data_IF_617013183232
#
_entry.id   IF_617013183232
#
_cell.length_a   1.000
_cell.length_b   1.000
_cell.length_c   1.000
_cell.angle_alpha   90.00
_cell.angle_beta   90.00
_cell.angle_gamma   90.00
#
_symmetry.space_group_name_H-M   'P 1'
#
loop_
_entity.id
_entity.type
_entity.pdbx_description
1 polymer ?
#
# COMPACT_ATOMS: atom_id res chain seq x y z
N UNK A 1 13.40 -4.13 -7.44
CA UNK A 1 12.90 -3.32 -7.31
C UNK A 1 11.78 -2.65 -6.23
N UNK A 2 11.78 -1.61 -6.40
CA UNK A 2 11.15 -0.93 -5.09
C UNK A 2 9.47 -0.89 -5.03
N UNK A 3 8.62 -1.99 -5.72
CA UNK A 3 7.41 -2.60 -5.49
C UNK A 3 7.48 -4.24 -6.52
N UNK A 4 7.92 -4.77 -5.53
CA UNK A 4 8.12 -6.41 -5.76
C UNK A 4 6.63 -6.83 -5.87
N UNK A 5 5.54 -6.32 -5.02
CA UNK A 5 3.94 -6.80 -5.22
C UNK A 5 3.22 -6.45 -6.56
N UNK A 6 2.78 -7.60 -6.54
CA UNK A 6 2.10 -7.66 -8.19
C UNK A 6 0.66 -7.56 -8.13
N UNK A 7 0.02 -7.33 -9.14
CA UNK A 7 -1.47 -7.23 -9.28
C UNK A 7 -2.08 -7.97 -10.91
N UNK A 8 -2.39 -9.41 -11.16
CA UNK A 8 -2.66 -9.48 -12.15
C UNK A 8 -4.36 -9.77 -12.49
N UNK A 9 -4.74 -8.86 -13.12
CA UNK A 9 -6.18 -8.89 -13.68
C UNK A 9 -6.63 -10.40 -13.99
N UNK A 10 -7.94 -10.90 -13.44
CA UNK A 10 -8.32 -12.34 -13.83
C UNK A 10 -10.13 -12.39 -13.70
N UNK A 11 -10.28 -11.54 -15.10
CA UNK A 11 -12.11 -11.52 -14.90
C UNK A 11 -12.56 -10.21 -14.55
N UNK A 12 -12.93 -10.23 -13.36
CA UNK A 12 -13.57 -9.13 -12.74
C UNK A 12 -13.15 -8.89 -11.62
N UNK A 13 -11.85 -9.34 -11.25
CA UNK A 13 -10.98 -9.29 -9.77
C UNK A 13 -9.14 -9.25 -10.52
N UNK A 14 -8.25 -8.20 -9.55
CA UNK A 14 -6.94 -8.17 -9.25
C UNK A 14 -6.64 -9.11 -8.37
N UNK A 15 -5.89 -9.86 -8.83
CA UNK A 15 -5.10 -10.74 -7.41
C UNK A 15 -3.44 -9.88 -7.26
N UNK A 16 -3.72 -9.91 -5.39
CA UNK A 16 -2.19 -8.97 -5.54
C UNK A 16 -1.69 -10.37 -4.77
N UNK A 17 -0.43 -10.28 -4.91
CA UNK A 17 0.75 -11.00 -4.70
C UNK A 17 1.80 -10.27 -3.99
N UNK A 18 2.35 -10.40 -2.95
CA UNK A 18 3.88 -10.17 -2.13
C UNK A 18 3.62 -9.34 -1.28
N UNK A 19 4.63 -8.92 -0.53
CA UNK A 19 4.21 -8.27 1.14
C UNK A 19 5.14 -6.45 1.13
N UNK A 20 4.35 -5.89 1.63
CA UNK A 20 4.71 -4.40 2.01
C UNK A 20 4.90 -4.17 3.29
N UNK A 21 6.35 -3.96 3.69
CA UNK A 21 6.88 -3.41 4.65
C UNK A 21 6.68 -2.08 5.25
N UNK A 22 6.89 -1.77 6.93
CA UNK A 22 6.55 -0.89 7.14
C UNK A 22 5.04 0.12 6.98
N UNK A 23 4.12 -0.71 7.35
CA UNK A 23 2.88 0.15 6.97
C UNK A 23 2.42 0.45 8.52
N UNK A 24 2.26 2.21 8.28
CA UNK A 24 1.64 2.79 9.34
C UNK A 24 0.23 2.45 9.44
N UNK A 25 -0.36 2.32 10.94
CA UNK A 25 -2.05 2.01 11.43
C UNK A 25 -2.17 0.42 10.46
N UNK A 26 -1.00 -0.21 10.54
CA UNK A 26 -1.63 -1.66 9.96
C UNK A 26 -2.25 -3.02 11.19
N UNK A 27 -2.78 -2.58 12.08
CA UNK A 27 -3.41 -2.87 13.01
C UNK A 27 -4.67 -2.25 13.31
N UNK A 28 -4.62 -0.80 13.12
CA UNK A 28 -6.27 -0.03 13.27
C UNK A 28 -6.64 0.30 11.95
N UNK A 29 -6.22 0.37 10.91
CA UNK A 29 -6.73 0.81 9.38
C UNK A 29 -8.04 -0.34 9.39
N UNK A 30 -9.15 0.03 8.46
CA UNK A 30 -9.76 -0.93 8.21
C UNK A 30 -9.97 -1.14 6.56
N UNK A 31 -8.91 -0.19 5.92
CA UNK A 31 -8.55 -0.07 4.22
C UNK A 31 -7.28 0.47 3.96
N UNK A 32 -6.43 0.01 3.30
CA UNK A 32 -5.41 0.26 3.29
C UNK A 32 -5.03 0.80 1.00
N UNK A 33 -4.66 1.80 1.02
CA UNK A 33 -4.02 1.85 -0.67
C UNK A 33 -2.79 1.21 -0.77
N UNK A 34 -2.89 0.65 -1.74
CA UNK A 34 -1.71 -0.45 -1.74
C UNK A 34 -1.37 -0.15 -3.14
N UNK A 35 0.45 0.45 -3.22
CA UNK A 35 0.65 -0.15 -4.83
C UNK A 35 1.15 -0.98 -5.45
N UNK A 36 0.89 -1.65 -6.78
CA UNK A 36 1.18 -2.76 -6.82
C UNK A 36 1.51 -2.53 -8.14
N UNK A 37 2.40 -4.15 -8.91
CA UNK A 37 2.89 -3.19 -10.57
C UNK A 37 1.95 -4.44 -10.88
N UNK A 38 1.09 -4.10 -11.95
CA UNK A 38 0.26 -4.12 -12.90
C UNK A 38 0.86 -4.58 -14.00
N UNK A 39 2.07 -3.99 -14.25
CA UNK A 39 3.13 -4.66 -15.70
C UNK A 39 4.50 -3.88 -15.37
N UNK A 40 5.16 -5.14 -14.94
CA UNK A 40 6.83 -5.17 -14.55
C UNK A 40 7.48 -4.92 -15.50
N UNK A 41 7.09 -4.72 -16.70
CA UNK A 41 8.38 -4.26 -18.14
C UNK A 41 8.34 -2.90 -18.40
N UNK A 42 7.13 -1.99 -17.79
CA UNK A 42 7.39 -1.00 -17.71
C UNK A 42 7.51 0.16 -17.05
N UNK A 43 8.20 -0.46 -15.58
CA UNK A 43 8.83 -0.50 -14.68
C UNK A 43 7.87 0.62 -13.83
N UNK A 44 7.96 2.09 -13.64
CA UNK A 44 6.97 2.92 -12.96
C UNK A 44 5.88 3.58 -13.27
N UNK A 45 5.67 3.30 -14.83
CA UNK A 45 4.48 3.57 -15.56
C UNK A 45 3.86 2.22 -15.54
N UNK A 46 4.12 1.01 -14.94
CA UNK A 46 3.48 -0.59 -14.82
C UNK A 46 3.07 -0.58 -13.13
N UNK A 47 3.20 0.77 -12.72
CA UNK A 47 2.28 0.85 -11.32
C UNK A 47 0.84 1.16 -11.09
N UNK A 48 0.32 0.39 -10.26
CA UNK A 48 -1.64 0.70 -9.86
C UNK A 48 -1.77 1.00 -8.78
N UNK A 49 -2.82 1.49 -8.02
CA UNK A 49 -3.04 1.80 -7.07
C UNK A 49 -4.47 1.14 -6.69
N UNK A 50 -4.60 0.48 -5.35
CA UNK A 50 -5.59 -0.38 -5.12
C UNK A 50 -6.34 -0.44 -3.81
N UNK A 51 -7.56 0.09 -3.75
CA UNK A 51 -8.41 0.15 -2.16
C UNK A 51 -8.33 -1.34 -1.76
N UNK A 52 -7.52 -1.71 -0.75
CA UNK A 52 -7.61 -2.87 -0.44
C UNK A 52 -8.48 -3.00 1.05
N UNK A 53 -9.88 -3.26 1.46
CA UNK A 53 -10.82 -3.50 2.66
C UNK A 53 -9.58 -4.40 3.15
N UNK A 54 -10.12 -4.11 4.79
CA UNK A 54 -9.43 -5.31 5.68
C UNK A 54 -10.55 -5.58 6.53
N UNK A 55 -10.72 -7.00 7.33
CA UNK A 55 -10.22 -7.95 6.56
C UNK A 55 -10.73 -8.20 5.19
N UNK A 56 -9.60 -8.65 4.23
CA UNK A 56 -9.93 -9.64 3.07
C UNK A 56 -9.37 -11.15 2.97
N UNK A 57 -10.17 -11.87 2.20
CA UNK A 57 -9.37 -13.27 2.43
C UNK A 57 -7.82 -12.81 1.24
N UNK A 58 -6.56 -13.50 1.72
CA UNK A 58 -5.60 -13.57 1.16
C UNK A 58 -5.00 -12.35 1.53
N UNK A 59 -5.01 -11.47 2.29
CA UNK A 59 -4.18 -10.50 2.88
C UNK A 59 -4.22 -10.80 4.69
N UNK A 60 -2.74 -11.31 4.77
CA UNK A 60 -2.91 -11.17 6.82
C UNK A 60 -1.82 -10.11 6.67
N UNK A 61 -1.87 -10.06 8.30
CA UNK A 61 -0.57 -8.52 9.07
C UNK A 61 0.15 -9.25 9.34
N UNK A 62 1.79 -9.19 9.44
CA UNK A 62 3.03 -9.45 10.21
C UNK A 62 2.48 -8.71 11.50
N UNK A 63 3.52 -9.12 12.33
CA UNK A 63 3.69 -8.56 13.59
C UNK A 63 4.17 -7.36 13.70
N UNK A 64 3.28 -6.43 14.85
CA UNK A 64 3.74 -5.39 15.04
C UNK A 64 5.74 -4.95 15.03
N UNK A 65 6.49 -3.94 14.53
CA UNK A 65 7.56 -3.62 14.70
C UNK A 65 7.88 -3.05 16.60
N UNK A 66 8.84 -3.43 16.13
CA UNK A 66 9.82 -2.80 17.46
C UNK A 66 10.82 -1.79 17.20
N UNK A 67 9.89 -0.44 17.42
CA UNK A 67 10.65 0.44 17.25
C UNK A 67 11.28 1.46 17.87
N UNK A 68 12.46 2.84 17.54
CA UNK A 68 12.88 3.05 18.53
C UNK A 68 12.13 4.16 19.18
N UNK A 69 11.06 4.72 18.46
CA UNK A 69 10.28 5.59 18.97
C UNK A 69 8.76 5.63 18.00
N UNK A 70 7.74 6.61 17.92
CA UNK A 70 6.34 6.69 17.44
C UNK A 70 5.86 5.34 17.54
N UNK A 71 5.87 4.29 18.66
CA UNK A 71 6.12 3.18 19.67
C UNK A 71 4.05 3.14 20.01
N UNK A 72 3.41 4.56 19.50
CA UNK A 72 1.91 4.27 20.02
C UNK A 72 1.27 4.06 18.66
N UNK A 73 2.24 4.55 17.79
CA UNK A 73 1.60 4.03 16.43
C UNK A 73 1.32 2.57 15.67
N UNK A 74 1.05 1.40 15.14
CA UNK A 74 1.12 0.74 14.88
C UNK A 74 2.32 0.39 13.46
N UNK A 75 2.79 -0.41 13.26
CA UNK A 75 3.68 -0.38 12.25
C UNK A 75 4.11 -1.91 11.93
N UNK A 76 3.60 -2.35 10.79
CA UNK A 76 3.17 -3.61 10.49
C UNK A 76 3.61 -4.24 9.18
N UNK A 77 3.89 -5.73 8.63
CA UNK A 77 3.97 -5.71 7.36
C UNK A 77 2.36 -6.36 6.64
N UNK A 78 1.55 -5.91 5.32
CA UNK A 78 0.73 -6.23 4.72
C UNK A 78 1.02 -7.83 3.65
N UNK A 79 0.66 -8.52 4.20
CA UNK A 79 1.29 -10.10 3.34
C UNK A 79 -0.24 -10.31 2.54
N UNK A 80 0.01 -10.14 0.93
CA UNK A 80 -0.99 -10.43 0.00
C UNK A 80 -0.11 -12.17 -1.14
N UNK A 81 -1.34 -13.26 -0.53
CA UNK A 81 -1.48 -14.31 -1.04
C UNK A 81 -2.48 -14.62 -1.86
N UNK A 82 -2.71 -15.07 -2.96
CA UNK A 82 -3.51 -15.06 -3.56
C UNK A 82 -4.72 -13.85 -3.25
N UNK A 83 -4.48 -12.57 -2.90
CA UNK A 83 -5.78 -11.38 -2.39
C UNK A 83 -6.62 -11.39 -3.50
N UNK A 84 -7.89 -11.34 -3.18
CA UNK A 84 -8.52 -11.54 -4.45
C UNK A 84 -9.23 -9.95 -3.98
N UNK A 85 -9.10 -9.08 -4.87
CA UNK A 85 -9.76 -7.43 -4.98
C UNK A 85 -10.55 -7.28 -5.93
N UNK A 86 -11.51 -6.38 -6.26
CA UNK A 86 -12.58 -6.44 -6.85
C UNK A 86 -11.70 -5.49 -8.44
N UNK A 87 -12.26 -5.71 -9.58
CA UNK A 87 -11.86 -4.90 -10.50
C UNK A 87 -12.21 -3.02 -10.13
N UNK A 88 -13.09 -2.70 -9.62
CA UNK A 88 -13.18 -1.60 -9.25
C UNK A 88 -12.83 -0.84 -8.08
N UNK A 89 -12.23 -1.53 -7.60
CA UNK A 89 -11.27 -1.34 -6.26
C UNK A 89 -10.27 -0.81 -7.10
N UNK A 90 -9.37 -0.69 -8.31
CA UNK A 90 -8.63 0.14 -8.40
C UNK A 90 -8.70 1.82 -7.94
N UNK A 91 -7.73 2.76 -7.66
CA UNK A 91 -7.88 4.25 -7.70
C UNK A 91 -6.91 5.09 -8.85
N UNK A 92 -8.06 5.10 -9.90
CA UNK A 92 -7.98 5.95 -11.31
C UNK A 92 -7.68 4.70 -12.23
N UNK A 93 -7.02 4.72 -13.23
CA UNK A 93 -6.50 3.56 -14.48
C UNK A 93 -5.52 2.91 -13.93
N UNK A 94 -4.94 1.44 -14.22
CA UNK A 94 -3.79 1.00 -14.46
C UNK A 94 -2.43 1.91 -15.30
N UNK A 95 -1.59 1.90 -14.34
CA UNK A 95 -0.17 2.56 -14.63
C UNK A 95 -0.47 3.99 -13.96
N UNK A 96 -1.51 4.73 -13.56
CA UNK A 96 -1.03 5.48 -12.62
C UNK A 96 -0.96 5.75 -10.99
N UNK A 97 -0.95 4.65 -10.45
CA UNK A 97 -0.11 4.37 -9.14
C UNK A 97 1.01 5.38 -8.64
N UNK A 98 1.84 4.83 -9.47
CA UNK A 98 3.25 5.64 -9.19
C UNK A 98 2.54 7.52 -8.89
N UNK A 99 2.08 8.19 -9.81
CA UNK A 99 1.52 9.11 -9.99
C UNK A 99 1.15 9.59 -8.99
N UNK A 100 0.14 8.37 -8.72
CA UNK A 100 -1.09 8.69 -6.94
C UNK A 100 0.01 9.01 -5.73
N UNK A 101 0.58 8.03 -6.26
CA UNK A 101 1.86 8.04 -4.46
C UNK A 101 2.47 9.69 -4.72
N UNK A 102 3.06 9.77 -5.87
CA UNK A 102 4.13 10.65 -6.09
C UNK A 102 3.41 12.09 -5.17
N UNK A 103 2.12 12.43 -5.58
CA UNK A 103 1.10 13.49 -5.10
C UNK A 103 0.67 13.39 -4.08
N UNK A 104 0.57 12.21 -3.28
CA UNK A 104 -0.02 12.11 -2.12
C UNK A 104 1.19 12.34 -1.27
N UNK A 105 2.31 11.71 -1.46
CA UNK A 105 3.98 12.12 -0.79
C UNK A 105 3.91 13.45 -0.43
N UNK A 106 4.30 14.44 -1.70
CA UNK A 106 4.29 15.80 -1.41
C UNK A 106 3.40 16.62 -0.48
N UNK A 107 2.16 15.76 -0.78
CA UNK A 107 1.14 16.68 0.51
C UNK A 107 1.57 16.10 1.73
N UNK A 108 2.00 14.95 2.32
CA UNK A 108 2.11 14.11 3.08
C UNK A 108 3.10 14.57 3.96
N UNK A 109 4.62 15.25 3.22
CA UNK A 109 5.34 15.75 3.47
C UNK A 109 5.28 17.08 4.17
N UNK A 110 4.34 17.36 4.24
CA UNK A 110 4.22 19.12 5.06
C UNK A 110 3.83 18.49 5.99
N UNK A 111 2.84 17.47 6.47
CA UNK A 111 2.42 17.19 7.31
C UNK A 111 3.46 16.82 8.54
N UNK A 112 4.31 15.77 8.03
CA UNK A 112 5.61 15.49 9.08
C UNK A 112 6.40 16.25 9.01
N UNK A 113 6.54 17.59 8.10
CA UNK A 113 7.35 18.35 8.67
C UNK A 113 6.68 19.38 9.57
N UNK A 114 5.43 19.70 9.95
CA UNK A 114 4.42 19.94 11.01
C UNK A 114 4.66 19.15 12.43
N UNK A 115 4.63 17.57 11.99
CA UNK A 115 5.15 16.71 12.93
C UNK A 115 6.13 17.03 13.52
N UNK A 116 7.37 17.11 13.18
CA UNK A 116 8.87 17.80 13.31
C UNK A 116 9.05 18.86 14.05
N UNK A 117 8.17 19.89 13.76
CA UNK A 117 8.34 21.14 14.24
C UNK A 117 7.57 21.23 15.31
N UNK A 118 6.47 20.48 15.43
CA UNK A 118 5.44 20.13 17.14
C UNK A 118 6.33 19.55 18.24
N UNK A 119 7.48 18.32 17.64
CA UNK A 119 8.55 18.01 18.72
C UNK A 119 9.68 18.77 18.61
N UNK A 120 9.82 19.45 18.00
CA UNK A 120 11.38 20.50 18.68
C UNK A 120 10.96 21.61 19.51
#
# INVERSE_FOLDING_TARGET
GAASTTAKSEGDKWILNGTKCWITNGYESTASVVFASTDKSLKHKGISAFLVPKPIKGLDLGKKEDKLGIRGSSTCSLIFEDCQIPQENILGTPGLGFKIAMITLDAGRIGIAAQALGIA
#
